data_IF_746645883987
#
_entry.id   IF_746645883987
#
_cell.length_a   1.000
_cell.length_b   1.000
_cell.length_c   1.000
_cell.angle_alpha   90.00
_cell.angle_beta   90.00
_cell.angle_gamma   90.00
#
_symmetry.space_group_name_H-M   'P 1'
#
loop_
_entity.id
_entity.type
_entity.pdbx_description
1 polymer ?
#
# COMPACT_ATOMS: atom_id res chain seq x y z
N UNK A 1 9.38 9.81 26.81
CA UNK A 1 9.69 7.86 26.96
C UNK A 1 8.71 7.46 25.95
N UNK A 2 9.10 7.41 24.53
CA UNK A 2 8.68 6.56 23.48
C UNK A 2 9.02 5.06 23.60
N UNK A 3 7.64 4.33 24.19
CA UNK A 3 7.75 2.83 24.64
C UNK A 3 7.83 2.43 22.97
N UNK A 4 9.49 1.42 23.09
CA UNK A 4 9.62 0.54 22.25
C UNK A 4 8.82 -1.13 21.88
N UNK A 5 7.63 -0.40 22.43
CA UNK A 5 6.27 -1.62 22.49
C UNK A 5 6.63 -2.42 21.00
N UNK A 6 6.86 -3.74 20.75
CA UNK A 6 6.40 -4.10 19.33
C UNK A 6 5.19 -4.58 19.30
N UNK A 7 4.41 -4.03 18.52
CA UNK A 7 3.37 -4.59 18.39
C UNK A 7 3.49 -6.12 18.04
N UNK A 8 2.91 -6.48 18.84
CA UNK A 8 2.28 -7.96 18.16
C UNK A 8 1.35 -8.15 16.72
N UNK A 9 2.17 -8.47 15.70
CA UNK A 9 1.05 -8.10 14.48
C UNK A 9 -0.19 -8.92 14.59
N UNK A 10 0.08 -10.06 15.35
CA UNK A 10 -1.28 -10.88 15.88
C UNK A 10 -2.08 -10.50 15.99
N UNK A 11 -1.76 -9.31 16.94
CA UNK A 11 -3.17 -8.37 17.68
C UNK A 11 -3.85 -7.47 17.08
N UNK A 12 -3.51 -7.33 15.69
CA UNK A 12 -4.02 -6.63 15.09
C UNK A 12 -5.42 -7.10 14.61
N UNK A 13 -6.94 -6.37 14.71
CA UNK A 13 -8.16 -6.92 13.73
C UNK A 13 -7.64 -7.06 12.75
N UNK A 14 -8.43 -8.05 11.84
CA UNK A 14 -8.52 -8.56 10.19
C UNK A 14 -9.51 -7.70 10.47
N UNK A 15 -8.72 -7.38 8.53
CA UNK A 15 -9.97 -6.48 7.45
C UNK A 15 -11.38 -6.96 7.63
N UNK A 16 -12.54 -6.40 8.29
CA UNK A 16 -13.71 -6.94 8.05
C UNK A 16 -14.27 -6.84 7.32
N UNK A 17 -15.30 -7.95 6.42
CA UNK A 17 -16.27 -8.11 5.37
C UNK A 17 -17.87 -6.98 5.89
N UNK A 18 -17.47 -5.89 5.18
CA UNK A 18 -19.28 -5.01 5.24
C UNK A 18 -20.17 -5.94 4.98
N UNK A 19 -21.32 -5.37 4.93
CA UNK A 19 -22.80 -6.01 4.55
C UNK A 19 -22.47 -6.07 3.32
N UNK A 20 -23.36 -6.55 2.92
CA UNK A 20 -24.47 -5.94 1.17
C UNK A 20 -25.15 -4.89 1.35
N UNK A 21 -25.81 -4.97 2.28
CA UNK A 21 -26.88 -4.03 2.50
C UNK A 21 -26.26 -2.70 2.37
N UNK A 22 -24.98 -2.75 3.89
CA UNK A 22 -24.78 -1.74 3.93
C UNK A 22 -23.64 -1.04 2.90
N UNK A 23 -23.18 -1.75 2.21
CA UNK A 23 -22.58 -1.48 0.82
C UNK A 23 -23.12 -0.61 0.12
N UNK A 24 -24.45 -1.78 -0.31
CA UNK A 24 -25.41 -1.09 -1.52
C UNK A 24 -25.88 0.45 -1.08
N UNK A 25 -25.93 0.28 0.13
CA UNK A 25 -26.54 1.72 0.36
C UNK A 25 -25.65 2.90 0.44
N UNK A 26 -24.58 2.80 0.86
CA UNK A 26 -23.53 3.60 0.78
C UNK A 26 -23.10 3.77 -0.73
N UNK A 27 -23.11 3.18 -1.60
CA UNK A 27 -22.71 2.73 -2.95
C UNK A 27 -23.83 4.10 -3.52
N UNK A 28 -25.09 4.07 -3.84
CA UNK A 28 -26.11 4.44 -4.06
C UNK A 28 -26.04 6.09 -3.31
N UNK A 29 -25.66 6.48 -2.59
CA UNK A 29 -25.31 7.52 -1.64
C UNK A 29 -24.53 8.14 -2.57
N UNK A 30 -23.04 7.62 -2.97
CA UNK A 30 -22.35 8.05 -3.85
C UNK A 30 -22.15 7.92 -4.81
N UNK A 31 -23.25 7.58 -5.88
CA UNK A 31 -23.38 7.67 -6.74
C UNK A 31 -24.50 8.78 -7.10
N UNK A 32 -25.43 9.00 -6.72
CA UNK A 32 -26.30 9.90 -6.81
C UNK A 32 -26.37 11.50 -7.08
N UNK A 33 -25.07 11.91 -6.81
CA UNK A 33 -24.73 13.25 -6.90
C UNK A 33 -24.13 13.43 -8.88
N UNK A 34 -23.56 12.10 -9.02
CA UNK A 34 -23.57 12.17 -10.61
C UNK A 34 -24.26 11.77 -11.53
N UNK A 35 -25.09 11.23 -11.29
CA UNK A 35 -26.37 10.93 -11.80
C UNK A 35 -27.68 11.27 -12.15
N UNK A 36 -28.40 11.94 -13.34
CA UNK A 36 -29.81 12.33 -13.07
C UNK A 36 -31.03 11.39 -12.47
N UNK A 37 -31.65 11.82 -12.67
CA UNK A 37 -32.90 11.53 -12.15
C UNK A 37 -33.77 9.96 -12.25
N UNK A 38 -33.43 9.92 -13.96
CA UNK A 38 -33.77 8.29 -14.66
C UNK A 38 -32.45 7.45 -14.84
N UNK A 39 -31.84 7.90 -14.53
CA UNK A 39 -29.85 7.05 -14.02
C UNK A 39 -30.05 6.40 -13.19
N UNK A 40 -30.63 7.41 -11.96
CA UNK A 40 -30.31 7.17 -10.44
C UNK A 40 -31.58 5.96 -9.95
N UNK A 41 -32.58 6.29 -10.70
CA UNK A 41 -33.30 5.23 -10.79
C UNK A 41 -33.26 4.17 -11.66
N UNK A 42 -32.83 3.78 -12.73
CA UNK A 42 -32.68 2.46 -12.87
C UNK A 42 -31.30 2.18 -12.00
N UNK A 43 -29.88 2.76 -11.51
CA UNK A 43 -28.80 2.12 -10.98
C UNK A 43 -29.72 1.58 -9.36
N UNK A 44 -30.67 2.40 -8.78
CA UNK A 44 -31.21 1.58 -7.50
C UNK A 44 -31.89 0.25 -8.46
N UNK A 45 -32.91 0.07 -9.08
CA UNK A 45 -33.22 -1.11 -9.69
C UNK A 45 -32.36 -2.61 -9.74
N UNK A 46 -31.16 -2.17 -10.32
CA UNK A 46 -29.85 -2.54 -10.51
C UNK A 46 -28.89 -3.34 -8.92
N UNK A 47 -28.79 -2.12 -8.41
CA UNK A 47 -28.60 -2.71 -6.96
C UNK A 47 -29.43 -3.27 -6.18
N UNK A 48 -30.69 -3.18 -6.18
CA UNK A 48 -31.51 -3.71 -5.73
C UNK A 48 -32.08 -5.30 -6.31
N UNK A 49 -31.80 -5.52 -6.96
CA UNK A 49 -31.93 -6.98 -7.79
C UNK A 49 -30.21 -7.62 -8.11
N UNK A 50 -29.62 -7.33 -7.95
CA UNK A 50 -27.72 -7.48 -7.43
C UNK A 50 -27.74 -7.83 -6.10
N UNK A 51 -28.51 -7.23 -5.05
CA UNK A 51 -28.45 -7.61 -3.74
C UNK A 51 -29.13 -8.61 -3.49
N UNK A 52 -30.24 -9.31 -4.19
CA UNK A 52 -30.57 -10.39 -4.21
C UNK A 52 -29.92 -11.42 -4.65
N UNK A 53 -29.73 -11.49 -5.77
CA UNK A 53 -28.41 -12.75 -6.55
C UNK A 53 -27.18 -12.68 -5.84
N UNK A 54 -26.55 -11.39 -5.49
CA UNK A 54 -24.96 -11.82 -4.67
C UNK A 54 -24.94 -12.44 -3.32
N UNK A 55 -25.93 -12.93 -2.37
CA UNK A 55 -25.68 -13.78 -1.28
C UNK A 55 -24.70 -14.71 -1.66
N UNK A 56 -24.80 -15.29 -2.67
CA UNK A 56 -23.69 -16.66 -2.42
C UNK A 56 -22.50 -15.67 -2.54
N UNK A 57 -21.80 -14.72 -3.42
CA UNK A 57 -21.06 -14.31 -3.38
C UNK A 57 -20.58 -13.30 -3.01
N UNK A 58 -20.96 -12.89 -1.49
CA UNK A 58 -20.77 -12.46 -0.05
C UNK A 58 -20.43 -13.64 0.70
N UNK A 59 -20.79 -15.03 0.76
CA UNK A 59 -20.80 -15.68 1.43
C UNK A 59 -19.23 -16.26 0.58
N UNK A 60 -18.80 -16.42 -0.07
CA UNK A 60 -17.47 -16.63 -0.73
C UNK A 60 -16.66 -15.55 -0.06
N UNK A 61 -16.90 -14.47 -0.09
CA UNK A 61 -16.06 -13.89 0.23
C UNK A 61 -15.88 -13.91 1.82
N UNK A 62 -16.98 -14.01 2.36
CA UNK A 62 -16.66 -13.95 4.07
C UNK A 62 -16.12 -15.36 4.47
N UNK A 63 -16.15 -16.66 3.55
CA UNK A 63 -15.58 -17.87 3.83
C UNK A 63 -14.11 -17.48 3.36
N UNK A 64 -13.68 -16.38 2.42
CA UNK A 64 -12.33 -15.90 1.93
C UNK A 64 -11.69 -15.09 3.67
N UNK A 65 -12.43 -14.14 3.73
CA UNK A 65 -12.00 -13.54 5.41
C UNK A 65 -11.51 -14.41 6.24
N UNK A 66 -11.98 -15.44 6.55
CA UNK A 66 -11.78 -16.17 7.42
C UNK A 66 -10.48 -17.12 7.40
N UNK A 67 -9.93 -17.62 6.17
CA UNK A 67 -8.93 -18.51 6.02
C UNK A 67 -7.84 -17.35 5.83
N UNK A 68 -7.87 -15.93 5.26
CA UNK A 68 -6.80 -15.25 5.03
C UNK A 68 -6.97 -14.27 6.39
N UNK A 69 -5.39 -13.95 6.37
CA UNK A 69 -5.47 -12.80 7.35
C UNK A 69 -5.68 -11.60 6.92
N UNK A 70 -6.01 -11.35 5.68
CA UNK A 70 -6.54 -10.09 5.18
C UNK A 70 -6.86 -10.57 3.71
N UNK A 71 -8.57 -10.78 3.92
CA UNK A 71 -9.04 -11.35 2.27
C UNK A 71 -8.84 -10.25 1.08
N UNK A 72 -8.23 -8.86 1.33
CA UNK A 72 -8.07 -7.80 -0.04
C UNK A 72 -6.94 -7.75 0.26
N UNK A 73 -5.65 -7.77 0.66
CA UNK A 73 -4.72 -7.54 0.02
C UNK A 73 -3.69 -8.13 -1.21
N UNK A 74 -4.01 -9.61 -1.51
CA UNK A 74 -3.46 -9.67 -2.24
C UNK A 74 -4.22 -9.32 -3.85
N UNK A 75 -5.41 -9.30 -3.60
CA UNK A 75 -6.06 -8.89 -4.84
C UNK A 75 -6.25 -7.75 -5.07
N UNK A 76 -6.17 -6.68 -3.64
CA UNK A 76 -5.57 -4.95 -4.05
C UNK A 76 -3.98 -5.27 -5.03
N UNK A 77 -3.23 -5.86 -4.56
CA UNK A 77 -1.72 -5.55 -4.64
C UNK A 77 -1.47 -5.77 -6.34
N UNK A 78 -2.46 -6.82 -6.67
CA UNK A 78 -2.28 -7.50 -8.14
C UNK A 78 -3.62 -6.49 -8.83
N UNK A 79 -4.71 -6.50 -8.40
CA UNK A 79 -5.67 -5.62 -9.45
C UNK A 79 -5.22 -4.62 -9.90
N UNK A 80 -4.46 -3.36 -8.39
CA UNK A 80 -4.53 -2.29 -8.75
C UNK A 80 -3.08 -1.82 -9.08
N UNK A 81 -2.18 -2.56 -8.92
CA UNK A 81 -0.87 -2.16 -9.18
C UNK A 81 -0.06 -3.45 -10.37
N UNK A 82 0.30 -4.56 -10.40
CA UNK A 82 1.09 -5.65 -10.57
C UNK A 82 0.36 -6.09 -12.16
N UNK A 83 -1.11 -6.01 -12.21
CA UNK A 83 -2.09 -6.01 -13.73
C UNK A 83 -1.69 -4.82 -14.22
N UNK A 84 -2.13 -4.02 -14.09
CA UNK A 84 -1.59 -2.86 -14.66
C UNK A 84 -0.47 -2.41 -15.10
N UNK A 85 -0.94 -2.19 -16.79
CA UNK A 85 -0.43 -2.48 -17.95
C UNK A 85 0.37 -0.73 -18.55
N UNK A 86 0.00 0.21 -17.67
CA UNK A 86 0.12 1.55 -18.30
C UNK A 86 1.76 1.52 -17.34
N UNK A 87 2.54 2.77 -17.70
CA UNK A 87 3.41 2.93 -17.25
C UNK A 87 3.83 3.68 -16.55
N UNK A 88 4.39 3.23 -15.09
CA UNK A 88 4.73 3.32 -13.65
C UNK A 88 5.31 5.42 -13.70
N UNK A 89 6.20 5.33 -14.53
CA UNK A 89 6.20 7.31 -13.75
C UNK A 89 5.11 7.82 -14.58
N UNK A 90 4.52 8.73 -13.76
CA UNK A 90 3.39 9.77 -13.82
C UNK A 90 2.01 8.85 -13.34
N UNK A 91 1.98 7.38 -14.03
CA UNK A 91 0.29 6.82 -13.59
C UNK A 91 0.81 6.43 -12.34
N UNK A 92 1.61 5.91 -11.70
CA UNK A 92 1.32 4.87 -10.16
C UNK A 92 2.64 5.53 -9.48
N UNK A 93 3.89 6.31 -10.03
CA UNK A 93 4.64 6.07 -8.92
C UNK A 93 4.84 7.63 -8.57
N UNK A 94 4.10 7.63 -7.34
CA UNK A 94 4.14 8.99 -6.44
C UNK A 94 5.70 10.02 -6.65
N UNK A 95 5.73 10.84 -6.61
CA UNK A 95 7.35 11.44 -6.91
C UNK A 95 6.76 12.90 -5.44
N UNK A 96 7.98 12.62 -4.61
CA UNK A 96 8.37 13.97 -3.72
C UNK A 96 9.28 14.75 -3.95
N UNK A 97 8.79 15.80 -3.69
CA UNK A 97 9.57 17.30 -3.33
C UNK A 97 10.36 17.13 -2.19
N UNK A 98 11.69 16.97 -2.11
CA UNK A 98 12.48 17.08 -0.87
C UNK A 98 12.94 18.96 -0.48
N UNK A 99 12.72 19.43 0.75
CA UNK A 99 13.40 20.58 1.17
C UNK A 99 15.13 20.96 -0.01
N UNK A 100 14.71 22.04 -0.69
CA UNK A 100 15.91 22.36 -1.23
C UNK A 100 17.39 22.55 -0.64
N UNK A 101 18.03 21.94 -0.94
CA UNK A 101 19.61 22.31 0.17
C UNK A 101 20.35 23.62 -0.93
N UNK A 102 21.27 23.79 0.03
CA UNK A 102 22.34 24.89 -0.61
C UNK A 102 23.58 24.83 -1.00
N UNK A 103 23.83 23.43 -1.58
CA UNK A 103 24.75 23.12 -1.79
C UNK A 103 25.00 24.22 -3.38
N UNK A 104 26.37 24.39 -3.70
CA UNK A 104 26.61 25.12 -4.76
C UNK A 104 27.55 25.05 -5.76
N UNK A 105 28.27 23.76 -5.53
CA UNK A 105 29.16 22.66 -6.53
C UNK A 105 28.81 21.25 -6.19
N UNK A 106 29.73 20.73 -7.18
CA UNK A 106 29.59 19.12 -7.17
C UNK A 106 29.90 18.59 -5.96
N UNK A 107 30.69 18.65 -4.97
CA UNK A 107 31.36 18.33 -3.73
C UNK A 107 30.35 18.55 -3.24
N UNK A 108 29.74 19.47 -2.77
CA UNK A 108 28.90 19.65 -1.86
C UNK A 108 27.08 18.93 -2.17
N UNK A 109 27.29 18.77 -3.58
CA UNK A 109 26.01 17.88 -4.16
C UNK A 109 26.63 16.20 -3.47
N UNK A 110 27.98 15.67 -4.00
CA UNK A 110 28.41 14.50 -3.09
C UNK A 110 28.46 14.02 -1.84
N UNK A 111 28.17 15.36 -0.89
CA UNK A 111 28.36 15.62 0.63
C UNK A 111 26.86 15.14 1.27
N UNK A 112 25.67 15.80 0.76
CA UNK A 112 24.54 15.52 0.82
C UNK A 112 24.07 14.47 0.24
N UNK A 113 24.47 13.85 -1.11
CA UNK A 113 23.90 12.67 -1.57
C UNK A 113 24.47 11.49 -0.10
N UNK A 114 25.94 11.41 0.14
CA UNK A 114 26.37 10.58 1.45
C UNK A 114 25.42 10.88 2.47
N UNK A 115 25.67 11.62 3.03
CA UNK A 115 24.70 11.73 4.20
C UNK A 115 23.33 10.97 4.11
N UNK A 116 22.58 11.50 3.04
CA UNK A 116 21.22 11.08 2.68
C UNK A 116 21.09 9.22 2.96
N UNK A 117 22.06 9.17 1.73
CA UNK A 117 22.66 7.50 1.85
C UNK A 117 22.44 6.98 3.35
N UNK A 118 23.26 7.59 3.99
CA UNK A 118 23.67 7.57 5.57
C UNK A 118 22.45 6.97 6.63
N UNK A 119 21.80 8.30 6.49
CA UNK A 119 20.42 8.63 7.04
C UNK A 119 19.44 7.37 6.93
N UNK A 120 19.09 7.16 5.45
CA UNK A 120 18.20 5.99 5.00
C UNK A 120 18.89 4.57 5.35
N UNK A 121 20.05 4.06 5.71
CA UNK A 121 20.69 3.35 6.14
C UNK A 121 20.81 3.10 7.86
N UNK A 122 20.63 4.11 8.36
CA UNK A 122 20.60 4.30 10.02
C UNK A 122 18.85 3.98 10.14
N UNK A 123 18.00 4.74 9.58
CA UNK A 123 16.75 4.07 9.10
C UNK A 123 16.31 2.79 9.49
N UNK A 124 17.16 1.99 8.41
CA UNK A 124 17.26 0.30 8.03
C UNK A 124 17.61 -0.07 9.10
N UNK A 125 18.74 -0.06 9.68
CA UNK A 125 18.91 -0.41 11.07
C UNK A 125 17.99 -0.25 12.28
N UNK A 126 17.19 0.55 12.27
CA UNK A 126 16.47 0.66 13.29
C UNK A 126 15.02 -0.37 13.20
N UNK A 127 14.52 -0.11 11.67
CA UNK A 127 13.54 -0.77 11.22
C UNK A 127 14.20 -2.44 11.49
N UNK A 128 15.34 -3.06 11.24
CA UNK A 128 15.67 -4.56 10.99
C UNK A 128 15.60 -4.44 12.82
N UNK A 129 16.31 -3.37 13.54
CA UNK A 129 16.63 -3.84 14.79
C UNK A 129 14.98 -3.79 15.91
N UNK A 130 13.61 -3.62 15.20
CA UNK A 130 12.25 -3.32 15.40
C UNK A 130 12.30 -2.02 16.12
N UNK A 131 13.56 -1.09 15.55
CA UNK A 131 13.10 0.15 17.38
C UNK A 131 12.43 0.98 16.52
N UNK A 132 11.68 1.28 15.55
CA UNK A 132 11.14 2.51 15.33
C UNK A 132 9.57 2.24 16.19
N UNK A 133 9.13 3.76 16.08
CA UNK A 133 8.11 4.25 17.39
C UNK A 133 6.68 3.26 16.35
N UNK A 134 5.93 2.13 17.26
CA UNK A 134 4.48 1.90 16.44
C UNK A 134 3.74 3.53 16.00
N UNK A 135 3.45 3.47 15.16
CA UNK A 135 2.05 4.58 14.16
C UNK A 135 1.12 4.18 14.94
N UNK A 136 0.27 4.85 15.30
CA UNK A 136 -1.13 4.78 16.40
C UNK A 136 -1.87 5.57 15.24
N UNK A 137 -3.05 5.93 15.05
CA UNK A 137 -4.52 6.30 14.73
C UNK A 137 -5.31 6.57 16.40
N UNK A 138 -4.69 7.65 16.92
CA UNK A 138 -5.56 8.13 18.67
C UNK A 138 -4.66 6.84 19.49
N UNK A 139 -5.21 5.91 19.80
CA UNK A 139 -4.45 5.14 21.27
C UNK A 139 -4.21 3.62 20.56
N UNK A 140 -4.91 3.55 18.87
CA UNK A 140 -5.13 2.07 18.61
C UNK A 140 -3.57 1.90 17.46
N UNK A 141 -3.14 1.42 17.76
CA UNK A 141 -1.60 0.58 17.40
C UNK A 141 -1.97 0.37 15.46
N UNK A 142 -1.36 0.70 14.19
CA UNK A 142 -1.42 0.35 12.91
C UNK A 142 -0.55 -0.84 12.49
N UNK A 143 -0.84 -0.99 11.53
CA UNK A 143 -0.16 -2.22 11.10
C UNK A 143 1.24 -1.54 10.80
N UNK A 144 2.39 -2.31 10.86
CA UNK A 144 3.65 -1.80 10.66
C UNK A 144 4.41 -2.79 9.32
N UNK A 145 3.29 -3.47 8.71
CA UNK A 145 4.03 -4.29 7.50
C UNK A 145 4.80 -3.15 6.47
N UNK A 146 4.17 -2.76 6.03
CA UNK A 146 4.58 -1.58 5.15
C UNK A 146 5.93 -1.09 5.01
N UNK A 147 5.90 -0.77 6.41
CA UNK A 147 7.60 -0.65 6.25
C UNK A 147 9.21 -1.32 6.00
N UNK A 148 8.39 -2.62 6.02
CA UNK A 148 9.29 -3.98 5.42
C UNK A 148 9.48 -3.85 3.91
N UNK A 149 8.58 -3.29 3.77
CA UNK A 149 8.10 -3.55 1.91
C UNK A 149 8.87 -2.31 1.54
N UNK A 150 9.55 -0.90 2.04
CA UNK A 150 9.77 0.25 0.90
C UNK A 150 11.49 -0.06 0.58
N UNK A 151 11.94 -0.70 1.79
CA UNK A 151 13.99 -1.50 1.29
C UNK A 151 14.15 -2.50 1.10
N UNK A 152 15.03 -2.26 0.15
CA UNK A 152 15.40 -4.39 -0.39
C UNK A 152 14.32 -4.76 -1.30
N UNK A 153 13.38 -4.04 -2.28
CA UNK A 153 12.64 -4.27 -2.64
C UNK A 153 12.24 -4.25 -4.30
N UNK A 154 12.34 -4.89 -5.64
CA UNK A 154 11.89 -4.50 -6.63
C UNK A 154 11.18 -5.06 -7.49
N UNK A 155 10.33 -3.98 -8.46
CA UNK A 155 9.48 -4.76 -9.16
C UNK A 155 9.67 -5.44 -10.85
N UNK A 156 9.15 -6.36 -10.73
CA UNK A 156 10.17 -7.08 -11.76
C UNK A 156 8.79 -7.22 -13.12
N UNK A 157 8.94 -6.91 -14.24
CA UNK A 157 8.25 -6.99 -15.13
C UNK A 157 7.95 -8.81 -15.81
N UNK A 158 6.55 -8.71 -15.96
CA UNK A 158 6.43 -10.02 -16.53
C UNK A 158 5.41 -10.15 -17.65
N UNK A 159 4.82 -11.15 -18.28
CA UNK A 159 4.18 -10.53 -19.25
C UNK A 159 2.61 -10.37 -19.21
N UNK A 160 2.22 -10.78 -18.32
CA UNK A 160 0.24 -10.56 -17.50
C UNK A 160 0.61 -9.72 -16.22
N UNK A 161 1.32 -10.34 -14.86
CA UNK A 161 0.84 -9.42 -14.13
C UNK A 161 2.89 -9.66 -13.35
N UNK A 162 2.93 -8.12 -13.11
CA UNK A 162 4.17 -8.34 -12.76
C UNK A 162 5.01 -8.83 -11.28
N UNK A 163 5.96 -8.92 -10.53
CA UNK A 163 6.37 -9.25 -9.61
C UNK A 163 7.22 -8.62 -8.42
N UNK A 164 6.63 -8.65 -6.82
CA UNK A 164 7.20 -7.62 -6.24
C UNK A 164 8.36 -9.07 -5.45
N UNK A 165 9.83 -8.59 -6.04
CA UNK A 165 10.94 -9.28 -5.22
C UNK A 165 11.45 -8.51 -4.22
N UNK A 166 10.99 -9.11 -2.51
CA UNK A 166 12.00 -8.57 -1.42
C UNK A 166 13.20 -9.67 -1.45
N UNK A 167 14.15 -8.73 -1.56
CA UNK A 167 15.56 -8.72 -1.35
C UNK A 167 15.98 -9.50 0.09
N UNK A 168 16.73 -10.49 0.10
CA UNK A 168 16.67 -11.28 1.62
C UNK A 168 17.74 -10.05 2.55
N UNK A 169 17.75 -9.56 3.54
CA UNK A 169 18.67 -8.92 4.39
C UNK A 169 19.73 -9.22 4.45
N UNK A 170 20.16 -10.59 4.59
CA UNK A 170 21.43 -10.83 5.16
C UNK A 170 22.08 -11.16 3.64
N UNK A 171 21.89 -10.88 2.43
CA UNK A 171 22.67 -11.03 0.98
C UNK A 171 23.20 -9.72 0.36
N UNK A 172 22.37 -9.01 0.30
CA UNK A 172 22.14 -7.79 -0.24
C UNK A 172 22.53 -6.16 0.46
N UNK A 173 24.08 -5.95 1.16
CA UNK A 173 24.79 -4.88 1.60
C UNK A 173 25.42 -3.80 1.02
N UNK A 174 24.38 -3.70 -0.17
CA UNK A 174 24.96 -2.43 -1.37
C UNK A 174 23.54 -1.55 -1.41
N UNK A 175 23.93 -0.34 -1.98
CA UNK A 175 23.05 0.66 -2.67
C UNK A 175 23.48 0.77 -4.31
N UNK A 176 22.28 0.99 -4.93
CA UNK A 176 22.51 1.25 -6.59
C UNK A 176 22.61 2.96 -6.49
N UNK A 177 24.00 3.37 -7.15
CA UNK A 177 24.00 4.46 -7.37
C UNK A 177 23.87 5.27 -9.30
N UNK A 178 22.98 5.68 -9.69
CA UNK A 178 22.92 5.77 -11.25
C UNK A 178 23.06 7.34 -11.49
N UNK A 179 24.85 7.20 -12.34
CA UNK A 179 25.39 8.86 -12.62
C UNK A 179 25.36 8.54 -14.19
N UNK A 180 24.95 10.06 -14.11
CA UNK A 180 25.43 10.16 -16.23
C UNK A 180 24.67 8.72 -16.90
N UNK A 181 23.28 8.10 -16.73
CA UNK A 181 23.19 7.02 -17.57
C UNK A 181 23.90 5.43 -16.95
N UNK A 182 24.94 5.60 -16.16
CA UNK A 182 25.59 4.47 -15.78
C UNK A 182 25.27 4.20 -14.67
#
# INVERSE_FOLDING_TARGET
>A
MTSTASTDQNTLPRLPVPTLAETARKYLKTVAPLLNNDEFNETKKIVEQFRQESEPLQELLLKRAQTEENWLSQWWLNKTYLEWRLNLPIYYNPAIVLPRQSYRDFDGQIQFAANFVHGVLRYRSLLDGNQIPIDRFGTDPLCMDQYNKVLGICRIPAKSIDRLHLYNKNGHRHVAIFYRNN
#
